data_IF_954763801990
#
_entry.id   IF_954763801990
#
_cell.length_a   1.000
_cell.length_b   1.000
_cell.length_c   1.000
_cell.angle_alpha   90.00
_cell.angle_beta   90.00
_cell.angle_gamma   90.00
#
_symmetry.space_group_name_H-M   'P 1'
#
loop_
_entity.id
_entity.type
_entity.pdbx_description
1 polymer ?
#
# COMPACT_ATOMS: atom_id res chain seq x y z
N UNK A 1 -5.40 -26.94 -8.84
CA UNK A 1 -4.55 -26.00 -8.67
C UNK A 1 -4.39 -25.02 -8.10
N UNK A 2 -4.54 -24.78 -6.62
CA UNK A 2 -4.15 -22.91 -6.49
C UNK A 2 -3.66 -22.32 -7.28
N UNK A 3 -3.73 -21.09 -7.91
CA UNK A 3 -3.12 -20.08 -8.45
C UNK A 3 -2.55 -19.23 -6.94
N UNK A 4 -0.84 -18.92 -6.94
CA UNK A 4 -0.05 -18.90 -6.08
C UNK A 4 -0.60 -16.99 -6.68
N UNK A 5 -0.76 -16.67 -5.08
CA UNK A 5 -0.61 -15.36 -5.08
C UNK A 5 0.21 -15.06 -4.17
N UNK A 6 1.34 -13.77 -4.68
CA UNK A 6 2.31 -12.80 -4.52
C UNK A 6 1.56 -11.36 -4.36
N UNK A 7 2.43 -10.61 -3.84
CA UNK A 7 2.57 -9.33 -3.95
C UNK A 7 3.89 -8.58 -3.64
N UNK A 8 4.57 -7.19 -3.83
CA UNK A 8 5.58 -6.67 -3.92
C UNK A 8 4.96 -5.04 -3.00
N UNK A 9 5.85 -5.06 -1.81
CA UNK A 9 5.34 -4.55 -1.42
C UNK A 9 6.92 -3.52 -0.62
N UNK A 10 6.32 -1.79 -0.08
CA UNK A 10 7.45 -1.02 0.54
C UNK A 10 7.00 -0.27 1.35
N UNK A 11 7.49 -0.89 2.82
CA UNK A 11 6.94 -0.48 4.35
C UNK A 11 7.00 0.81 4.52
N UNK A 12 6.08 1.24 4.89
CA UNK A 12 6.19 2.68 5.39
C UNK A 12 6.14 3.08 7.46
N UNK A 13 6.70 3.86 7.63
CA UNK A 13 7.17 3.98 8.91
C UNK A 13 6.22 5.11 9.60
N UNK A 14 5.13 4.05 9.91
CA UNK A 14 3.82 4.92 10.82
C UNK A 14 3.90 4.72 12.03
N UNK A 15 3.69 5.33 13.08
CA UNK A 15 3.28 4.98 14.57
C UNK A 15 2.47 5.06 14.55
N UNK A 16 1.66 4.08 15.36
CA UNK A 16 -0.34 4.05 15.83
C UNK A 16 -0.32 5.06 17.05
N UNK A 17 0.81 5.83 17.48
CA UNK A 17 0.40 6.43 18.57
C UNK A 17 0.63 8.17 17.50
N UNK A 18 0.87 8.48 16.56
CA UNK A 18 0.99 9.51 16.23
C UNK A 18 -0.04 10.47 16.33
N UNK A 19 0.08 11.87 16.68
CA UNK A 19 -1.25 12.74 17.31
C UNK A 19 -2.30 12.86 15.53
N UNK A 20 -2.12 12.95 14.73
CA UNK A 20 -2.52 12.60 13.76
C UNK A 20 -3.56 11.57 13.67
N UNK A 21 -2.77 10.23 14.33
CA UNK A 21 -3.35 8.95 13.93
C UNK A 21 -4.43 8.55 14.55
N UNK A 22 -3.90 9.43 15.97
CA UNK A 22 -4.83 9.32 17.06
C UNK A 22 -5.95 10.52 17.09
N UNK A 23 -5.89 11.36 16.27
CA UNK A 23 -7.09 12.39 16.26
C UNK A 23 -8.11 11.68 15.07
N UNK A 24 -7.62 11.19 13.65
CA UNK A 24 -8.29 10.22 13.13
C UNK A 24 -9.12 9.01 13.72
N UNK A 25 -8.78 8.50 14.72
CA UNK A 25 -9.37 7.51 14.96
C UNK A 25 -10.63 7.75 16.52
N UNK A 26 -10.29 8.84 16.96
CA UNK A 26 -10.95 9.78 17.71
C UNK A 26 -12.35 10.20 17.00
N UNK A 27 -11.94 10.50 15.64
CA UNK A 27 -13.32 11.24 14.63
C UNK A 27 -14.06 9.73 14.32
N UNK A 28 -13.79 9.02 14.34
CA UNK A 28 -13.87 7.69 13.71
C UNK A 28 -14.61 6.81 14.80
N UNK A 29 -14.68 7.00 16.17
CA UNK A 29 -15.02 6.07 17.27
C UNK A 29 -16.19 5.93 17.44
N UNK A 30 -17.04 5.98 16.52
CA UNK A 30 -18.58 5.93 16.67
C UNK A 30 -18.96 5.08 15.58
N UNK A 31 -17.60 4.29 14.55
CA UNK A 31 -17.63 3.83 13.39
C UNK A 31 -16.69 2.45 13.85
N UNK A 32 -17.45 1.38 13.21
CA UNK A 32 -16.85 -0.08 13.48
C UNK A 32 -15.69 -0.20 12.52
N UNK A 33 -14.30 0.72 12.72
CA UNK A 33 -13.22 0.59 12.10
C UNK A 33 -11.95 -0.36 12.69
N UNK A 34 -11.38 -1.49 12.05
CA UNK A 34 -10.82 -2.10 12.29
C UNK A 34 -9.18 -1.99 11.78
N UNK A 35 -8.75 -1.44 12.90
CA UNK A 35 -7.62 -0.76 12.32
C UNK A 35 -6.20 -1.05 12.46
N UNK A 36 -5.17 -1.08 11.67
CA UNK A 36 -4.20 -1.25 11.29
C UNK A 36 -2.97 -1.30 12.09
N UNK A 37 -2.64 -2.29 13.31
CA UNK A 37 -1.56 -1.96 14.12
C UNK A 37 -0.06 -2.44 13.75
N UNK A 38 0.89 -1.53 14.16
CA UNK A 38 2.36 -1.97 14.15
C UNK A 38 2.90 -2.34 12.64
N UNK A 39 2.18 -2.00 11.26
CA UNK A 39 2.84 -2.48 9.81
C UNK A 39 1.59 -1.99 9.01
N UNK A 40 2.73 -1.28 8.49
CA UNK A 40 2.05 -0.26 7.20
C UNK A 40 3.15 -0.50 6.02
N UNK A 41 2.67 -0.12 5.04
CA UNK A 41 3.00 -0.55 3.67
C UNK A 41 2.10 -0.10 2.53
N UNK A 42 2.93 0.25 1.04
CA UNK A 42 2.18 0.55 -0.19
C UNK A 42 2.56 -0.74 -0.81
N UNK A 43 1.28 -1.42 -1.74
CA UNK A 43 1.61 -2.26 -2.08
C UNK A 43 1.81 -1.54 -3.59
N UNK A 44 3.21 -2.57 -4.39
CA UNK A 44 3.66 -1.72 -5.43
C UNK A 44 2.90 -2.56 -6.19
N UNK A 45 2.49 -3.84 -6.10
CA UNK A 45 1.90 -5.09 -7.49
C UNK A 45 1.35 -6.21 -6.20
N UNK A 46 0.41 -6.77 -6.99
CA UNK A 46 -0.69 -7.62 -6.26
C UNK A 46 -0.61 -8.73 -7.30
N UNK A 47 -0.29 -10.12 -7.55
CA UNK A 47 -0.43 -10.95 -8.54
C UNK A 47 -1.35 -12.05 -8.40
N UNK A 48 -2.70 -11.75 -8.43
CA UNK A 48 -3.78 -12.54 -8.43
C UNK A 48 -2.79 -13.99 -8.81
N UNK A 49 -2.29 -14.13 -9.99
CA UNK A 49 -1.70 -15.23 -10.93
C UNK A 49 -0.32 -15.44 -10.85
N UNK A 50 0.84 -15.80 -10.66
CA UNK A 50 2.05 -16.10 -10.20
C UNK A 50 2.21 -17.23 -11.31
N UNK A 51 2.99 -16.94 -12.67
CA UNK A 51 3.67 -17.73 -13.37
C UNK A 51 5.10 -17.24 -13.40
N UNK A 52 5.77 -18.43 -13.48
CA UNK A 52 7.47 -18.30 -13.97
C UNK A 52 8.06 -17.14 -12.30
N UNK A 53 7.81 -17.46 -11.05
CA UNK A 53 7.98 -17.38 -10.20
C UNK A 53 9.48 -17.27 -9.92
N UNK A 54 10.63 -17.47 -10.69
CA UNK A 54 11.37 -17.66 -11.01
C UNK A 54 12.32 -15.99 -11.81
N UNK A 55 11.51 -15.72 -12.71
CA UNK A 55 11.54 -14.59 -13.75
C UNK A 55 10.98 -13.81 -13.16
N UNK A 56 9.88 -13.59 -12.28
CA UNK A 56 9.46 -12.02 -11.33
C UNK A 56 10.29 -12.13 -10.08
N UNK A 57 11.05 -13.58 -9.42
CA UNK A 57 11.84 -12.98 -8.50
C UNK A 57 13.35 -12.36 -9.07
N UNK A 58 14.01 -12.60 -10.87
CA UNK A 58 14.63 -12.11 -11.53
C UNK A 58 14.56 -10.49 -11.55
N UNK A 59 13.02 -9.94 -12.26
CA UNK A 59 12.86 -9.06 -11.94
C UNK A 59 12.53 -7.73 -10.53
N UNK A 60 12.56 -8.79 -9.52
CA UNK A 60 12.92 -7.88 -8.23
C UNK A 60 14.44 -7.76 -7.95
N UNK A 61 15.13 -8.50 -8.41
CA UNK A 61 16.41 -8.62 -8.22
C UNK A 61 17.17 -6.99 -9.24
N UNK A 62 16.65 -6.84 -10.75
CA UNK A 62 17.03 -6.26 -11.81
C UNK A 62 16.49 -4.65 -11.18
N UNK A 63 15.32 -4.59 -10.70
CA UNK A 63 15.14 -3.56 -10.37
C UNK A 63 15.50 -2.59 -8.92
N UNK A 64 15.28 -3.75 -7.64
CA UNK A 64 15.53 -3.36 -6.10
C UNK A 64 16.85 -3.66 -5.61
N UNK A 65 17.82 -4.29 -6.24
CA UNK A 65 18.79 -4.49 -5.56
C UNK A 65 20.18 -3.17 -5.66
N UNK A 66 20.04 -2.38 -6.74
CA UNK A 66 20.65 -1.77 -6.32
C UNK A 66 19.75 0.26 -6.24
N UNK A 67 18.36 0.28 -5.91
CA UNK A 67 17.67 0.90 -6.38
C UNK A 67 17.79 2.00 -4.75
N UNK A 68 17.41 3.34 -4.79
CA UNK A 68 17.63 4.37 -4.03
C UNK A 68 16.74 4.19 -3.25
N UNK A 69 16.62 4.78 -2.06
CA UNK A 69 15.54 5.24 -0.93
C UNK A 69 14.85 5.79 -1.76
N UNK A 70 13.04 6.12 -1.07
CA UNK A 70 12.59 6.75 -1.89
C UNK A 70 11.68 7.41 -0.46
N UNK A 71 12.01 8.80 -1.28
CA UNK A 71 11.07 9.95 -0.54
C UNK A 71 9.85 10.24 -0.40
N UNK A 72 8.80 9.96 0.03
CA UNK A 72 7.33 10.57 0.00
C UNK A 72 7.19 11.66 0.96
N UNK A 73 6.23 13.03 0.17
CA UNK A 73 5.27 13.41 1.43
C UNK A 73 3.94 13.26 1.55
N UNK A 74 3.99 12.25 2.55
CA UNK A 74 1.74 11.94 2.85
C UNK A 74 1.40 13.10 3.20
N UNK A 75 0.21 13.77 2.34
CA UNK A 75 -0.64 15.33 2.54
C UNK A 75 -2.21 14.89 2.82
N UNK A 76 -2.29 13.92 2.58
CA UNK A 76 -3.53 13.27 2.13
C UNK A 76 -4.36 11.75 2.95
N UNK A 77 -5.55 12.40 3.66
CA UNK A 77 -6.31 11.25 4.27
C UNK A 77 -7.69 11.04 3.34
N UNK A 78 -7.84 10.04 3.01
CA UNK A 78 -9.36 9.42 2.17
C UNK A 78 -9.67 8.36 2.32
N UNK A 79 -10.84 7.91 1.92
CA UNK A 79 -11.73 5.99 1.58
C UNK A 79 -11.84 6.14 0.55
N UNK A 80 -11.64 4.94 0.18
CA UNK A 80 -12.39 4.32 -0.98
C UNK A 80 -13.05 3.43 -0.68
N UNK A 81 -13.84 2.59 -1.43
CA UNK A 81 -14.87 1.16 -1.77
C UNK A 81 -13.75 0.18 -2.23
N UNK A 82 -12.97 -1.05 -1.97
CA UNK A 82 -12.71 -2.21 -2.26
C UNK A 82 -13.38 -3.27 -3.07
N UNK A 83 -13.30 -3.43 -4.04
CA UNK A 83 -13.36 -4.49 -4.75
C UNK A 83 -14.45 -5.34 -4.29
N UNK A 84 -14.38 -5.85 -2.86
CA UNK A 84 -15.18 -6.98 -1.97
C UNK A 84 -16.19 -5.68 -1.67
N UNK A 85 -16.58 -4.59 -1.31
CA UNK A 85 -17.34 -3.68 -0.75
C UNK A 85 -17.12 -3.08 0.53
N UNK A 86 -15.86 -3.61 0.98
CA UNK A 86 -15.34 -3.07 2.04
C UNK A 86 -14.85 -1.53 2.22
N UNK A 87 -15.26 -0.65 2.78
CA UNK A 87 -14.23 0.76 2.93
C UNK A 87 -12.32 0.53 3.62
N UNK A 88 -12.41 1.36 2.74
CA UNK A 88 -10.69 1.27 3.15
C UNK A 88 -9.96 2.70 3.54
N UNK A 89 -9.79 3.09 4.97
CA UNK A 89 -9.57 4.27 5.08
C UNK A 89 -7.99 4.25 5.30
N UNK A 90 -7.15 5.39 4.35
CA UNK A 90 -6.19 5.29 3.55
C UNK A 90 -4.87 7.01 3.85
N UNK A 91 -3.80 6.42 4.10
CA UNK A 91 -3.35 7.74 3.75
C UNK A 91 -2.61 7.58 2.54
N UNK A 92 -2.24 8.80 2.18
CA UNK A 92 -1.48 8.96 0.31
C UNK A 92 -0.96 10.34 0.37
N UNK A 93 -0.94 10.54 -0.87
CA UNK A 93 0.02 11.62 -1.30
C UNK A 93 -0.61 12.62 -2.33
N UNK A 94 -0.29 13.62 -2.85
CA UNK A 94 -1.12 14.32 -3.77
C UNK A 94 0.19 14.57 -5.07
N UNK A 95 0.86 14.25 -4.69
CA UNK A 95 1.95 13.88 -5.74
C UNK A 95 3.37 12.77 -5.53
N UNK A 96 2.69 12.12 -6.44
CA UNK A 96 3.95 10.88 -6.37
C UNK A 96 4.87 11.14 -7.30
N UNK A 97 6.44 11.07 -6.21
CA UNK A 97 7.60 11.53 -6.90
C UNK A 97 7.56 10.53 -8.15
N UNK A 98 8.16 11.11 -9.46
CA UNK A 98 8.13 10.39 -10.34
C UNK A 98 9.32 9.86 -10.32
N UNK A 99 10.14 9.18 -10.02
CA UNK A 99 11.14 8.00 -9.74
C UNK A 99 10.37 6.70 -9.29
N UNK A 100 9.76 7.02 -8.29
CA UNK A 100 8.72 6.30 -7.32
C UNK A 100 7.67 5.27 -9.02
N UNK A 101 7.24 6.50 -9.62
CA UNK A 101 5.99 5.86 -9.88
C UNK A 101 6.87 5.26 -11.59
N UNK A 102 7.70 5.82 -11.94
CA UNK A 102 8.46 4.67 -13.08
C UNK A 102 9.28 4.08 -12.72
N UNK A 103 9.44 3.60 -11.51
CA UNK A 103 10.08 2.20 -10.84
C UNK A 103 8.93 0.67 -10.57
N UNK A 104 7.90 1.64 -10.20
CA UNK A 104 6.48 0.89 -10.07
C UNK A 104 6.06 0.17 -11.77
N UNK A 105 5.89 1.11 -12.61
CA UNK A 105 5.53 1.38 -13.95
C UNK A 105 6.46 -0.09 -14.58
N UNK A 106 7.62 0.15 -14.18
CA UNK A 106 8.56 -0.30 -15.15
C UNK A 106 8.92 -2.15 -14.47
N UNK A 107 8.42 -2.18 -13.41
CA UNK A 107 8.17 -3.55 -12.74
C UNK A 107 7.01 -3.87 -12.69
N UNK A 108 5.91 -3.40 -12.89
CA UNK A 108 4.83 -4.12 -13.53
C UNK A 108 4.47 -4.28 -14.62
N UNK A 109 5.30 -3.63 -15.40
CA UNK A 109 5.42 -4.16 -16.93
C UNK A 109 6.23 -4.87 -17.74
N UNK A 110 7.11 -5.64 -16.64
CA UNK A 110 8.21 -6.79 -16.61
C UNK A 110 7.25 -7.63 -16.08
N UNK A 111 6.91 -7.61 -15.17
CA UNK A 111 5.79 -8.83 -14.64
C UNK A 111 4.92 -9.22 -15.37
N UNK A 112 3.95 -8.20 -16.32
CA UNK A 112 3.11 -8.72 -17.35
C UNK A 112 3.43 -9.66 -18.18
N UNK A 113 4.59 -9.02 -19.02
CA UNK A 113 5.61 -9.99 -19.85
C UNK A 113 5.79 -11.49 -19.37
N UNK A 114 6.07 -12.05 -17.83
CA UNK A 114 6.04 -12.79 -17.47
C UNK A 114 5.11 -14.04 -17.81
N UNK A 115 3.84 -13.21 -17.93
CA UNK A 115 2.20 -14.05 -18.13
C UNK A 115 1.60 -14.13 -16.80
N UNK A 116 2.22 -13.64 -15.58
CA UNK A 116 1.09 -13.62 -14.18
C UNK A 116 0.38 -12.27 -14.26
N UNK A 117 -0.65 -12.38 -14.07
CA UNK A 117 -1.50 -11.24 -13.70
C UNK A 117 -1.60 -10.71 -12.67
N UNK A 118 -1.41 -9.14 -13.09
CA UNK A 118 -1.60 -8.27 -11.85
C UNK A 118 -3.22 -7.61 -11.84
N UNK A 119 -3.29 -7.84 -10.75
CA UNK A 119 -4.85 -7.19 -9.92
C UNK A 119 -4.80 -5.78 -9.85
N UNK A 120 -5.81 -5.40 -10.48
CA UNK A 120 -5.64 -3.95 -10.64
C UNK A 120 -4.46 -2.56 -11.38
N UNK A 121 -5.00 -1.94 -11.11
CA UNK A 121 -3.82 -0.49 -11.44
C UNK A 121 -3.12 -0.27 -10.60
N UNK A 122 -2.08 0.11 -10.38
CA UNK A 122 -1.32 0.78 -9.15
C UNK A 122 -2.47 2.20 -8.63
N UNK A 123 -2.31 2.00 -7.32
CA UNK A 123 -3.40 3.17 -6.11
C UNK A 123 -1.97 3.29 -5.36
N UNK A 124 -1.53 4.24 -5.00
CA UNK A 124 -0.54 4.59 -3.91
C UNK A 124 -1.52 5.13 -2.97
N UNK A 125 -1.37 4.31 -1.72
CA UNK A 125 -2.31 4.33 -0.72
C UNK A 125 -1.64 3.59 0.74
N UNK A 126 -1.22 3.61 1.83
CA UNK A 126 -1.46 3.05 3.17
C UNK A 126 -2.44 2.67 3.53
N UNK A 127 -2.78 1.57 3.73
CA UNK A 127 -4.37 1.49 4.23
C UNK A 127 -3.82 1.34 6.02
N UNK A 128 -4.82 2.42 6.62
CA UNK A 128 -4.83 2.49 7.92
C UNK A 128 -6.33 1.70 8.67
N UNK A 129 -6.98 1.93 8.07
CA UNK A 129 -8.41 1.10 8.71
C UNK A 129 -9.25 0.78 7.58
N UNK A 130 -9.73 -0.33 7.68
CA UNK A 130 -11.13 -1.05 7.29
C UNK A 130 -12.24 -1.47 7.80
N UNK A 131 -13.46 -0.94 7.18
CA UNK A 131 -14.67 -0.79 7.80
C UNK A 131 -15.85 -1.90 6.71
N UNK A 132 -16.16 -3.29 7.28
CA UNK A 132 -16.68 -4.19 6.52
C UNK A 132 -18.14 -3.75 7.15
N UNK A 133 -18.39 -2.90 8.03
CA UNK A 133 -20.22 -2.67 8.65
C UNK A 133 -20.91 -2.31 7.61
N UNK A 134 -21.94 -3.15 6.98
CA UNK A 134 -22.81 -2.77 5.73
C UNK A 134 -23.98 -1.34 6.50
N UNK A 135 -24.15 -0.53 5.61
CA UNK A 135 -25.02 0.61 5.74
C UNK A 135 -23.83 1.75 6.38
N UNK A 136 -22.61 1.73 6.41
CA UNK A 136 -21.76 2.84 6.26
C UNK A 136 -21.73 3.88 5.05
N UNK A 137 -21.89 5.10 4.84
CA UNK A 137 -22.02 5.12 4.07
C UNK A 137 -20.39 6.07 4.30
N UNK A 138 -19.69 5.98 2.65
CA UNK A 138 -18.89 6.53 2.52
C UNK A 138 -18.34 7.89 2.53
N UNK A 139 -19.26 8.57 2.29
CA UNK A 139 -19.43 10.12 2.17
C UNK A 139 -19.35 10.37 3.67
N UNK A 140 -20.20 10.02 4.92
CA UNK A 140 -20.01 10.29 5.72
C UNK A 140 -17.92 10.24 7.05
N UNK A 141 -17.85 9.06 6.44
CA UNK A 141 -16.67 8.90 6.82
C UNK A 141 -15.70 9.84 5.66
N UNK A 142 -15.65 10.34 4.80
CA UNK A 142 -15.25 11.13 3.94
C UNK A 142 -15.06 12.56 4.69
N UNK A 143 -16.22 12.72 4.93
CA UNK A 143 -16.77 14.30 5.84
C UNK A 143 -16.02 14.83 7.19
N UNK A 144 -15.69 13.27 8.01
CA UNK A 144 -15.29 13.16 8.97
C UNK A 144 -13.67 13.43 8.87
N UNK A 145 -13.42 12.62 8.11
CA UNK A 145 -12.12 13.23 7.48
C UNK A 145 -11.25 14.02 7.05
N UNK A 146 -12.26 14.79 6.26
CA UNK A 146 -12.01 16.22 5.88
C UNK A 146 -11.34 16.94 6.98
N UNK A 147 -11.91 16.85 8.12
CA UNK A 147 -11.95 17.96 9.46
C UNK A 147 -10.62 17.84 10.01
N UNK A 148 -9.64 16.24 9.90
CA UNK A 148 -9.15 16.45 10.55
C UNK A 148 -6.97 17.30 9.95
N UNK A 149 -6.70 17.59 10.61
CA UNK A 149 -5.62 18.60 10.23
C UNK A 149 -4.70 17.41 10.07
N UNK A 150 -4.37 17.04 8.67
CA UNK A 150 -2.80 15.99 8.51
C UNK A 150 -2.06 17.36 8.09
N UNK A 151 -0.64 17.19 8.99
CA UNK A 151 0.45 18.08 8.96
C UNK A 151 1.71 17.23 7.91
N UNK A 152 1.87 17.46 6.89
CA UNK A 152 2.56 17.10 5.41
C UNK A 152 3.60 16.44 6.36
N UNK A 153 3.53 14.66 6.07
CA UNK A 153 4.30 13.75 6.70
C UNK A 153 5.61 13.56 5.00
N UNK A 154 6.52 13.70 5.72
CA UNK A 154 8.10 13.82 4.90
C UNK A 154 9.23 12.46 5.56
N UNK A 155 8.65 11.34 4.79
CA UNK A 155 9.37 10.00 4.82
C UNK A 155 10.48 9.47 3.78
N UNK A 156 11.74 8.80 4.17
CA UNK A 156 12.07 8.12 3.43
C UNK A 156 11.32 6.43 3.67
N UNK A 157 11.65 6.01 2.84
CA UNK A 157 11.33 4.52 2.47
C UNK A 157 12.09 3.38 1.79
N UNK A 158 13.00 2.25 2.86
CA UNK A 158 13.86 1.88 2.84
C UNK A 158 13.45 0.11 2.16
N UNK A 159 12.64 -0.60 3.25
CA UNK A 159 12.24 -1.56 2.93
C UNK A 159 11.16 -2.01 2.68
N UNK A 160 11.81 -2.87 0.98
CA UNK A 160 10.96 -3.44 0.06
C UNK A 160 11.30 -5.35 0.46
N UNK A 161 10.16 -5.89 0.13
CA UNK A 161 9.47 -6.94 0.24
C UNK A 161 8.44 -7.69 -1.03
N UNK A 162 8.64 -8.66 -1.34
CA UNK A 162 8.22 -10.23 -2.63
C UNK A 162 7.84 -10.65 -1.68
N UNK A 163 6.43 -11.10 -1.56
CA UNK A 163 6.11 -12.25 -1.00
C UNK A 163 5.04 -13.22 -1.28
N UNK A 164 5.10 -14.28 -0.96
CA UNK A 164 3.61 -15.09 -1.46
C UNK A 164 2.26 -14.60 -0.20
N UNK A 165 1.17 -14.30 -0.65
CA UNK A 165 0.36 -13.71 -0.02
C UNK A 165 -0.13 -14.84 1.12
N UNK A 166 -0.30 -14.51 2.83
CA UNK A 166 0.01 -15.44 3.77
C UNK A 166 1.19 -16.39 3.91
N UNK A 167 2.21 -16.53 2.84
CA UNK A 167 3.00 -17.39 2.97
C UNK A 167 4.76 -16.53 3.25
N UNK A 168 5.33 -17.11 2.81
CA UNK A 168 7.03 -16.70 2.59
C UNK A 168 7.31 -15.63 1.89
N UNK A 169 8.65 -15.06 2.86
CA UNK A 169 8.96 -13.85 2.36
C UNK A 169 9.96 -14.52 0.80
N UNK A 170 9.71 -14.29 -0.67
CA UNK A 170 10.74 -14.52 -1.72
C UNK A 170 12.06 -13.69 -1.97
N UNK A 171 11.53 -12.30 -1.65
CA UNK A 171 13.00 -11.29 -2.17
C UNK A 171 12.70 -10.36 -0.98
N UNK A 172 13.99 -9.59 -0.35
CA UNK A 172 13.69 -8.54 0.73
C UNK A 172 15.33 -8.05 0.53
N UNK A 173 15.02 -6.47 0.30
CA UNK A 173 16.40 -5.84 0.43
C UNK A 173 15.98 -4.26 1.12
N UNK A 174 16.77 -3.97 1.33
CA UNK A 174 17.04 -2.56 1.79
C UNK A 174 17.50 -1.39 0.83
N UNK A 175 16.72 -0.58 0.61
CA UNK A 175 17.05 0.83 -0.54
C UNK A 175 18.10 1.91 -0.01
N UNK A 176 18.72 2.29 -0.67
CA UNK A 176 19.86 3.17 -0.51
C UNK A 176 19.65 4.74 -0.23
#
# INVERSE_FOLDING_TARGET
>A
MKSLKTYLEIKVPISFDAPWFIELRESLKDIPVRWQKGYYHITMAFLDKTRNLQDVEAIMHKYLDHASAVTITFDKLDVFTASNGMLIVYLSTSCIPKAFQSLVDDIRGEICSTGSNIQSDFRLHVTLGRISEPGVDIDDIGFLIDEIDLPPLTMSLHEVEYREFRGRSIYQNQLR
#
